data_IF_280580388484
#
_entry.id   IF_280580388484
#
_cell.length_a   1.000
_cell.length_b   1.000
_cell.length_c   1.000
_cell.angle_alpha   90.00
_cell.angle_beta   90.00
_cell.angle_gamma   90.00
#
_symmetry.space_group_name_H-M   'P 1'
#
loop_
_entity.id
_entity.type
_entity.pdbx_description
1 polymer ?
#
# COMPACT_ATOMS: atom_id res chain seq x y z
N UNK A 1 15.11 -21.52 -51.61
CA UNK A 1 13.89 -21.48 -52.47
C UNK A 1 12.96 -22.61 -51.88
N UNK A 2 11.88 -21.90 -50.74
CA UNK A 2 11.15 -21.03 -50.30
C UNK A 2 10.15 -22.26 -49.61
N UNK A 3 9.13 -21.17 -48.82
CA UNK A 3 7.92 -21.07 -48.44
C UNK A 3 7.32 -22.46 -47.70
N UNK A 4 7.44 -22.58 -45.96
CA UNK A 4 6.41 -22.41 -45.77
C UNK A 4 6.41 -21.73 -44.12
N UNK A 5 6.18 -20.94 -44.16
CA UNK A 5 6.04 -20.25 -42.62
C UNK A 5 4.94 -20.65 -42.27
N UNK A 6 5.20 -21.80 -40.64
CA UNK A 6 4.44 -22.25 -39.69
C UNK A 6 4.83 -20.82 -38.58
N UNK A 7 3.57 -19.87 -39.15
CA UNK A 7 3.77 -18.81 -37.71
C UNK A 7 3.11 -19.61 -36.36
N UNK A 8 3.85 -19.72 -35.52
CA UNK A 8 3.35 -19.89 -34.05
C UNK A 8 3.04 -18.62 -33.34
N UNK A 9 1.16 -18.43 -33.75
CA UNK A 9 0.74 -18.08 -32.92
C UNK A 9 0.69 -17.72 -31.75
N UNK A 10 1.76 -17.51 -30.62
CA UNK A 10 2.12 -17.35 -29.31
C UNK A 10 1.25 -15.96 -28.64
N UNK A 11 0.15 -16.17 -28.79
CA UNK A 11 -1.05 -15.38 -27.70
C UNK A 11 -1.02 -14.89 -26.60
N UNK A 12 0.14 -14.40 -26.49
CA UNK A 12 0.38 -14.20 -25.15
C UNK A 12 -1.21 -13.27 -24.61
N UNK A 13 -1.88 -14.36 -23.42
CA UNK A 13 -2.63 -13.53 -23.06
C UNK A 13 -2.13 -12.57 -22.17
N UNK A 14 -2.43 -11.06 -22.67
CA UNK A 14 -2.43 -9.80 -21.47
C UNK A 14 -3.47 -9.90 -20.46
N UNK A 15 -3.36 -11.20 -19.96
CA UNK A 15 -4.26 -10.86 -18.54
C UNK A 15 -3.44 -10.21 -17.50
N UNK A 16 -3.69 -8.85 -17.35
CA UNK A 16 -2.88 -7.74 -16.56
C UNK A 16 -4.09 -6.43 -16.38
N UNK A 17 -5.00 -6.60 -16.31
CA UNK A 17 -6.15 -5.66 -15.35
C UNK A 17 -6.69 -6.16 -14.12
N UNK A 18 -5.67 -6.33 -13.27
CA UNK A 18 -5.85 -6.45 -11.56
C UNK A 18 -6.39 -4.87 -11.36
N UNK A 19 -7.47 -4.59 -11.58
CA UNK A 19 -8.49 -3.58 -11.02
C UNK A 19 -7.97 -4.09 -9.72
N UNK A 20 -7.60 -3.10 -8.64
CA UNK A 20 -7.78 -3.51 -7.53
C UNK A 20 -8.54 -2.58 -6.48
N UNK A 21 -9.41 -2.15 -7.11
CA UNK A 21 -10.81 -1.71 -6.96
C UNK A 21 -11.59 -2.88 -5.95
N UNK A 22 -11.97 -2.04 -4.91
CA UNK A 22 -12.52 -3.06 -4.20
C UNK A 22 -14.07 -2.12 -3.70
N UNK A 23 -14.07 -0.99 -4.05
CA UNK A 23 -15.47 -0.09 -3.96
C UNK A 23 -15.18 1.21 -4.60
N UNK A 24 -15.93 1.80 -4.84
CA UNK A 24 -16.93 3.06 -5.87
C UNK A 24 -17.78 3.93 -4.93
N UNK A 25 -17.80 4.95 -3.71
CA UNK A 25 -18.61 5.73 -3.13
C UNK A 25 -18.79 6.77 -4.04
N UNK A 26 -19.85 7.13 -4.75
CA UNK A 26 -20.43 8.58 -5.18
C UNK A 26 -20.72 9.40 -4.03
N UNK A 27 -19.82 11.05 -4.53
CA UNK A 27 -20.00 11.82 -3.59
C UNK A 27 -21.60 12.82 -4.29
N UNK A 28 -21.95 12.34 -5.57
CA UNK A 28 -23.20 13.01 -5.88
C UNK A 28 -22.63 13.67 -6.95
N UNK A 29 -24.29 13.74 -8.10
CA UNK A 29 -23.72 14.55 -9.37
C UNK A 29 -23.57 15.70 -8.83
N UNK A 30 -23.59 16.62 -7.99
CA UNK A 30 -23.02 18.06 -7.76
C UNK A 30 -21.62 18.41 -7.61
N UNK A 31 -20.87 17.00 -6.99
CA UNK A 31 -19.48 17.70 -6.69
C UNK A 31 -18.43 16.51 -7.71
N UNK A 32 -19.00 15.72 -8.95
CA UNK A 32 -18.06 14.96 -10.24
C UNK A 32 -17.20 14.22 -9.24
N UNK A 33 -16.99 13.85 -7.47
CA UNK A 33 -15.91 13.45 -7.12
C UNK A 33 -16.44 11.90 -6.41
N UNK A 34 -15.43 10.86 -6.83
CA UNK A 34 -16.04 9.52 -6.16
C UNK A 34 -14.95 9.15 -5.33
N UNK A 35 -15.27 8.64 -3.95
CA UNK A 35 -14.20 7.67 -3.40
C UNK A 35 -14.13 6.91 -3.78
N UNK A 36 -13.02 6.23 -4.57
CA UNK A 36 -12.37 4.92 -4.90
C UNK A 36 -11.87 4.26 -3.76
N UNK A 37 -11.78 3.04 -3.30
CA UNK A 37 -11.39 1.91 -2.65
C UNK A 37 -10.52 0.69 -3.15
N UNK A 38 -9.62 1.05 -3.19
CA UNK A 38 -8.30 -0.08 -3.10
C UNK A 38 -8.20 -1.07 -2.36
N UNK A 39 -7.49 -2.33 -2.74
CA UNK A 39 -6.93 -3.32 -1.90
C UNK A 39 -5.18 -2.80 -2.21
N UNK A 40 -4.48 -3.00 -1.53
CA UNK A 40 -3.04 -3.51 -1.39
C UNK A 40 -2.57 -4.69 -0.56
N UNK A 41 -1.72 -5.16 -1.07
CA UNK A 41 -0.93 -6.26 -0.43
C UNK A 41 0.60 -6.09 -0.41
N UNK A 42 0.98 -6.10 0.54
CA UNK A 42 2.14 -5.77 0.70
C UNK A 42 3.37 -7.42 0.36
N UNK A 43 3.82 -6.92 -0.70
CA UNK A 43 5.05 -8.36 -1.15
C UNK A 43 5.89 -8.66 -0.03
N UNK A 44 6.66 -8.09 0.58
CA UNK A 44 7.37 -9.02 1.50
C UNK A 44 6.58 -9.18 2.80
N UNK A 45 5.33 -8.67 3.58
CA UNK A 45 4.32 -9.15 4.25
C UNK A 45 3.34 -9.58 3.93
N UNK A 46 2.58 -11.00 2.94
CA UNK A 46 1.86 -10.89 2.22
C UNK A 46 0.39 -11.42 3.62
N UNK A 47 0.87 -11.43 5.16
CA UNK A 47 -0.03 -11.35 5.92
C UNK A 47 -0.80 -10.26 6.53
N UNK A 48 0.08 -8.85 5.58
CA UNK A 48 -1.01 -7.65 5.95
C UNK A 48 -1.72 -7.37 4.61
N UNK A 49 -2.90 -6.88 4.51
CA UNK A 49 -4.03 -6.58 3.59
C UNK A 49 -4.19 -4.80 3.61
N UNK A 50 -3.96 -4.10 2.97
CA UNK A 50 -4.54 -2.87 3.50
C UNK A 50 -5.47 -2.31 2.08
N UNK A 51 -6.29 -1.61 2.68
CA UNK A 51 -7.17 -0.61 2.12
C UNK A 51 -7.59 0.78 1.74
N UNK A 52 -7.01 1.48 0.55
CA UNK A 52 -6.40 2.85 0.61
C UNK A 52 -8.32 3.35 -0.14
N UNK A 53 -8.64 4.35 0.68
CA UNK A 53 -9.87 5.11 0.03
C UNK A 53 -9.09 6.48 -0.41
N UNK A 54 -9.28 7.08 -1.36
CA UNK A 54 -8.78 8.00 -2.00
C UNK A 54 -10.05 8.68 -3.13
N UNK A 55 -10.15 9.80 -3.01
CA UNK A 55 -10.76 10.92 -3.91
C UNK A 55 -10.39 10.91 -5.15
N UNK A 56 -11.20 10.46 -6.51
CA UNK A 56 -10.79 10.64 -7.63
C UNK A 56 -12.18 11.87 -8.10
N UNK A 57 -11.02 12.13 -8.96
CA UNK A 57 -11.86 13.80 -9.72
C UNK A 57 -11.63 13.83 -11.50
N UNK A 58 -12.27 13.02 -12.06
CA UNK A 58 -12.02 12.85 -13.53
C UNK A 58 -11.96 14.50 -14.38
N UNK A 59 -12.59 15.51 -13.38
CA UNK A 59 -12.02 16.60 -13.93
C UNK A 59 -12.34 17.85 -12.59
N UNK A 60 -11.84 18.35 -12.00
CA UNK A 60 -11.86 19.46 -11.24
C UNK A 60 -10.32 19.55 -10.41
N UNK A 61 -10.43 20.88 -9.90
CA UNK A 61 -10.03 20.98 -8.61
C UNK A 61 -9.51 20.49 -7.69
N UNK A 62 -9.91 19.13 -7.13
CA UNK A 62 -9.59 18.21 -6.29
C UNK A 62 -8.34 18.40 -6.03
N UNK A 63 -8.37 18.01 -4.59
CA UNK A 63 -6.81 17.85 -4.08
C UNK A 63 -6.97 16.07 -4.09
N UNK A 64 -6.66 15.00 -4.73
CA UNK A 64 -6.30 13.89 -4.56
C UNK A 64 -5.46 13.37 -3.34
N UNK A 65 -5.09 14.09 -2.51
CA UNK A 65 -4.16 14.13 -1.66
C UNK A 65 -5.18 13.98 -0.07
N UNK A 66 -6.30 13.54 -0.39
CA UNK A 66 -7.89 13.46 0.85
C UNK A 66 -7.76 11.97 0.72
N UNK A 67 -7.00 11.13 1.37
CA UNK A 67 -7.01 9.46 1.46
C UNK A 67 -6.71 9.57 2.78
N UNK A 68 -7.36 7.79 3.02
CA UNK A 68 -7.21 7.21 4.31
C UNK A 68 -6.87 5.48 3.58
N UNK A 69 -5.73 5.21 4.69
CA UNK A 69 -5.38 3.91 5.19
C UNK A 69 -6.05 2.78 6.20
N UNK A 70 -6.51 2.04 5.58
CA UNK A 70 -6.33 0.90 6.91
C UNK A 70 -5.87 -0.49 6.84
N UNK A 71 -5.07 -0.86 7.38
CA UNK A 71 -4.34 -2.42 7.28
C UNK A 71 -4.35 -2.65 8.34
N UNK A 72 -4.45 -4.10 7.88
CA UNK A 72 -5.03 -5.73 9.08
C UNK A 72 -4.43 -6.73 8.66
N UNK A 73 -3.90 -7.42 9.68
CA UNK A 73 -3.59 -8.78 9.62
C UNK A 73 -4.93 -9.85 8.74
N UNK A 74 -4.32 -10.25 7.77
CA UNK A 74 -5.13 -11.19 7.36
C UNK A 74 -4.50 -12.66 6.45
N UNK A 75 -3.33 -12.79 7.10
CA UNK A 75 -2.79 -13.79 6.94
C UNK A 75 -1.53 -14.22 8.05
N UNK A 76 -0.94 -14.94 8.01
CA UNK A 76 0.62 -14.96 8.96
C UNK A 76 1.36 -14.37 8.48
N UNK A 77 2.13 -13.81 9.78
CA UNK A 77 3.32 -12.98 9.97
C UNK A 77 4.20 -13.81 10.66
N UNK A 78 5.14 -13.66 9.46
CA UNK A 78 6.63 -15.07 10.20
C UNK A 78 7.56 -14.34 10.80
N UNK A 79 8.38 -14.60 11.42
CA UNK A 79 10.06 -13.45 11.54
C UNK A 79 10.90 -13.90 10.38
N UNK A 80 10.74 -14.57 9.38
CA UNK A 80 11.74 -14.81 8.23
C UNK A 80 10.89 -13.43 7.10
N UNK A 81 9.62 -12.95 7.01
CA UNK A 81 9.09 -12.14 6.68
C UNK A 81 9.38 -11.29 7.23
N UNK A 82 9.83 -10.19 8.84
CA UNK A 82 10.33 -9.41 9.00
C UNK A 82 11.28 -9.11 9.09
N UNK A 83 12.57 -10.49 8.58
CA UNK A 83 13.94 -10.31 8.83
C UNK A 83 14.49 -9.53 7.16
N UNK A 84 13.29 -9.56 6.10
CA UNK A 84 13.62 -8.95 4.98
C UNK A 84 13.36 -7.91 4.56
N UNK A 85 12.93 -7.16 5.45
CA UNK A 85 12.10 -5.52 5.55
C UNK A 85 13.36 -4.50 5.84
N UNK A 86 13.40 -3.55 5.72
CA UNK A 86 13.96 -2.33 6.36
C UNK A 86 13.35 -1.80 7.59
N UNK A 87 14.18 -1.90 8.22
CA UNK A 87 14.31 -1.53 9.68
C UNK A 87 14.72 -0.20 10.11
N UNK A 88 15.12 0.48 9.20
CA UNK A 88 15.98 1.77 9.62
C UNK A 88 14.73 2.63 10.07
N UNK A 89 14.58 4.26 10.29
CA UNK A 89 13.41 4.37 10.94
C UNK A 89 12.65 5.52 9.54
N UNK A 90 13.50 5.42 8.24
CA UNK A 90 13.08 6.18 7.36
C UNK A 90 11.65 4.86 6.68
N UNK A 91 12.20 3.79 7.07
CA UNK A 91 11.09 2.81 6.19
C UNK A 91 11.31 2.87 4.69
N UNK A 92 10.25 1.87 4.44
CA UNK A 92 10.76 1.25 2.58
C UNK A 92 9.08 1.87 2.10
N UNK A 93 9.15 2.31 0.64
CA UNK A 93 7.98 2.48 -0.08
C UNK A 93 7.96 0.86 -0.80
N UNK A 94 6.32 0.57 0.08
CA UNK A 94 5.95 -0.18 -0.56
C UNK A 94 4.42 -0.55 -1.15
N UNK A 95 3.90 0.55 -1.73
CA UNK A 95 3.19 1.10 -2.98
C UNK A 95 3.62 2.41 -3.34
N UNK A 96 2.91 2.62 -4.92
CA UNK A 96 3.11 3.60 -5.48
C UNK A 96 1.94 4.03 -6.04
N UNK A 97 1.16 4.95 -5.88
CA UNK A 97 0.07 5.01 -7.54
C UNK A 97 0.13 6.21 -8.04
N UNK A 98 0.06 6.65 -9.43
CA UNK A 98 -0.22 8.01 -10.23
C UNK A 98 -1.73 8.69 -9.60
N UNK A 99 -1.77 9.79 -9.32
CA UNK A 99 -2.89 10.70 -9.67
C UNK A 99 -3.79 11.06 -10.65
N UNK A 100 -2.63 11.59 -11.65
CA UNK A 100 -2.84 11.89 -13.13
C UNK A 100 -2.82 13.26 -13.59
N UNK A 101 -3.81 14.28 -12.33
CA UNK A 101 -3.83 15.53 -12.76
C UNK A 101 -2.81 16.46 -12.72
N UNK A 102 -1.30 16.38 -11.86
CA UNK A 102 -0.53 17.07 -11.61
C UNK A 102 0.62 16.29 -11.10
N UNK A 103 1.36 15.21 -12.18
CA UNK A 103 2.31 14.23 -11.41
C UNK A 103 2.29 14.06 -10.14
N UNK A 104 1.40 13.85 -9.09
CA UNK A 104 0.67 13.79 -7.77
C UNK A 104 1.26 12.34 -7.69
N UNK A 105 2.05 11.96 -7.06
CA UNK A 105 1.97 10.24 -6.78
C UNK A 105 1.70 9.97 -5.16
N UNK A 106 0.55 9.51 -4.59
CA UNK A 106 0.33 8.54 -3.67
C UNK A 106 1.33 7.53 -3.22
N UNK A 107 1.77 7.40 -1.88
CA UNK A 107 2.81 6.37 -1.66
C UNK A 107 2.51 5.71 -0.19
N UNK A 108 2.72 4.49 -0.44
CA UNK A 108 2.46 3.45 0.70
C UNK A 108 4.07 3.63 1.62
N UNK A 109 4.33 4.05 2.61
CA UNK A 109 5.98 3.47 3.24
C UNK A 109 5.52 2.68 4.25
N UNK A 110 6.10 1.71 4.48
CA UNK A 110 5.95 0.34 6.03
C UNK A 110 7.20 1.29 6.57
N UNK A 111 6.72 1.34 7.90
CA UNK A 111 7.97 1.53 9.00
C UNK A 111 8.08 0.44 10.67
N UNK A 112 8.96 0.03 10.51
CA UNK A 112 8.98 -1.66 11.76
C UNK A 112 9.80 -0.16 13.03
N UNK A 113 8.32 -0.30 13.48
CA UNK A 113 8.59 0.05 15.47
C UNK A 113 8.94 -1.10 15.76
N UNK A 114 10.42 -1.30 16.21
CA UNK A 114 11.07 -2.25 16.89
C UNK A 114 10.24 -2.26 18.27
N UNK A 115 10.09 -1.50 19.31
CA UNK A 115 10.54 -1.20 20.43
C UNK A 115 9.10 -1.83 20.60
N UNK A 116 7.72 -1.33 19.95
CA UNK A 116 6.48 -2.05 20.32
C UNK A 116 5.78 -3.22 19.12
N UNK A 117 7.08 -3.55 18.48
CA UNK A 117 6.80 -4.39 17.61
C UNK A 117 5.82 -4.93 16.64
N UNK A 118 5.92 -3.30 15.92
CA UNK A 118 4.68 -2.65 15.18
C UNK A 118 4.68 -2.78 13.16
N UNK A 119 4.31 -2.54 12.78
CA UNK A 119 4.48 -2.56 11.33
C UNK A 119 3.37 -0.98 11.33
N UNK A 120 4.03 -0.51 10.97
CA UNK A 120 3.03 1.02 10.07
C UNK A 120 3.36 1.34 9.08
N UNK A 121 2.51 1.57 8.12
CA UNK A 121 2.20 1.85 6.95
C UNK A 121 1.31 3.51 6.86
N UNK A 122 1.80 3.95 6.42
CA UNK A 122 2.12 5.37 6.37
C UNK A 122 1.49 5.72 4.79
N UNK A 123 0.47 6.12 4.71
CA UNK A 123 -0.09 6.87 3.37
C UNK A 123 0.08 8.32 3.31
N UNK A 124 0.92 8.70 1.98
CA UNK A 124 1.10 10.09 1.81
C UNK A 124 1.28 10.75 0.52
N UNK A 125 0.53 11.72 0.12
CA UNK A 125 0.64 12.23 -0.87
C UNK A 125 2.06 13.31 -1.82
N UNK A 126 3.00 13.03 -2.53
CA UNK A 126 3.55 14.14 -2.76
C UNK A 126 3.30 14.88 -4.01
N UNK A 127 3.30 16.10 -4.14
CA UNK A 127 3.65 17.06 -5.31
C UNK A 127 4.79 17.69 -5.40
N UNK A 128 5.51 17.93 -6.71
CA UNK A 128 6.33 18.26 -7.35
C UNK A 128 6.66 19.87 -6.96
N UNK A 129 5.65 20.56 -6.69
CA UNK A 129 5.31 22.17 -6.79
C UNK A 129 4.95 22.77 -5.20
N UNK A 130 4.55 21.95 -4.64
CA UNK A 130 3.98 22.65 -3.34
C UNK A 130 3.81 21.74 -2.21
N UNK A 131 3.89 20.25 -1.58
CA UNK A 131 4.76 19.77 -0.37
C UNK A 131 2.96 19.46 0.08
N UNK A 132 2.44 18.96 -0.43
CA UNK A 132 1.34 18.14 0.09
C UNK A 132 1.43 17.37 1.99
N UNK A 133 0.93 17.86 2.82
CA UNK A 133 1.28 17.81 4.29
C UNK A 133 -0.15 16.33 4.65
N UNK A 134 -0.99 16.20 4.01
CA UNK A 134 -1.87 15.17 4.00
C UNK A 134 -1.66 13.72 3.77
N UNK A 135 -1.67 12.96 4.82
CA UNK A 135 -1.42 11.98 5.22
C UNK A 135 -2.16 11.15 6.10
N UNK A 136 -2.31 9.84 6.40
CA UNK A 136 -2.83 8.82 6.98
C UNK A 136 -1.78 7.95 7.37
N UNK A 137 -2.07 7.03 8.54
CA UNK A 137 -1.41 6.09 9.27
C UNK A 137 -2.30 4.81 9.81
N UNK A 138 -1.76 3.84 9.26
CA UNK A 138 -2.08 2.36 9.93
C UNK A 138 -1.21 1.75 10.57
N UNK A 139 -1.95 0.85 11.68
CA UNK A 139 -0.60 0.24 12.25
C UNK A 139 -0.92 -1.14 12.45
N UNK A 140 -0.39 -2.19 11.93
CA UNK A 140 -0.48 -3.30 11.79
C UNK A 140 0.57 -4.37 13.41
N UNK A 141 0.31 -4.44 14.58
CA UNK A 141 0.69 -5.15 15.66
C UNK A 141 1.44 -6.45 14.83
N UNK A 142 2.86 -6.80 15.91
CA UNK A 142 3.35 -8.04 15.67
C UNK A 142 2.77 -9.17 16.69
N UNK A 143 2.02 -8.49 17.90
CA UNK A 143 1.27 -8.95 18.76
C UNK A 143 0.46 -10.47 18.72
N UNK A 144 0.83 -11.47 18.83
CA UNK A 144 -0.54 -12.58 18.56
C UNK A 144 -0.21 -13.21 17.02
N UNK A 145 1.04 -12.92 16.52
CA UNK A 145 1.73 -13.53 15.16
C UNK A 145 2.85 -14.14 15.25
N UNK A 146 3.12 -14.95 14.61
CA UNK A 146 4.75 -15.93 14.80
C UNK A 146 5.61 -15.05 14.91
N UNK A 147 5.92 -13.68 14.06
CA UNK A 147 6.58 -12.98 14.49
C UNK A 147 7.04 -12.31 15.60
N UNK A 148 6.16 -12.55 16.91
CA UNK A 148 6.28 -11.64 17.61
C UNK A 148 7.55 -12.11 18.63
N UNK A 149 8.11 -11.47 19.02
CA UNK A 149 9.67 -12.47 19.83
C UNK A 149 9.05 -11.94 21.62
N UNK A 150 8.69 -12.02 22.60
CA UNK A 150 8.41 -12.11 24.00
C UNK A 150 9.62 -10.92 24.24
N UNK A 151 9.47 -10.07 24.71
CA UNK A 151 10.43 -8.99 25.80
C UNK A 151 10.93 -9.85 26.26
N UNK A 152 12.11 -9.72 26.43
CA UNK A 152 13.22 -10.49 27.49
C UNK A 152 13.24 -9.53 28.78
N UNK A 153 12.39 -9.89 29.55
CA UNK A 153 12.31 -9.72 31.22
C UNK A 153 14.00 -9.57 31.79
N UNK A 154 14.27 -8.03 31.62
CA UNK A 154 15.32 -7.91 32.09
C UNK A 154 15.08 -8.55 33.64
N UNK A 155 15.57 -9.52 33.95
CA UNK A 155 15.86 -10.30 34.96
C UNK A 155 16.13 -9.46 36.33
N UNK A 156 15.73 -8.73 37.39
CA UNK A 156 16.32 -7.98 38.47
C UNK A 156 17.26 -8.44 39.33
N UNK A 157 18.37 -8.16 38.79
CA UNK A 157 19.29 -8.98 39.59
C UNK A 157 19.65 -8.06 40.97
N UNK A 158 19.15 -9.50 41.49
CA UNK A 158 19.22 -8.81 44.08
C UNK A 158 20.84 -8.20 44.04
#
# INVERSE_FOLDING_TARGET
MNNMLKVVLVTALLAGCSDSEVGDVSLGVFTLKDIKVSNLDDEKIPGVTCHIASIEADFSLSDPSDSSISCRQTGDITPEMIATIDKSKSGEVVFKQSKSIFFKSMKVRRIYDADNQTLLYLSYTTKETDGSFKHSLSTVPLWGTAAYVEPVKANSAN
#
